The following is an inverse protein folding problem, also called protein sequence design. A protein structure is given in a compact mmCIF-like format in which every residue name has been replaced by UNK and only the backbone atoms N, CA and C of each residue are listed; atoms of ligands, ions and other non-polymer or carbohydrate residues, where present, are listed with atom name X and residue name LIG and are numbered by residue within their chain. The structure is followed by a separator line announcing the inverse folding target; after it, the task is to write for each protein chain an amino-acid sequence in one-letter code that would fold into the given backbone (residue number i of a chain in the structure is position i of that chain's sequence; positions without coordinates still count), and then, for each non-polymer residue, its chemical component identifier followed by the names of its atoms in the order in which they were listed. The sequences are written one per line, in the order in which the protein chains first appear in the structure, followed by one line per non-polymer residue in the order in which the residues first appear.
data_IF_447847422731
#
_entry.id   IF_447847422731
#
_cell.length_a   1.000
_cell.length_b   1.000
_cell.length_c   1.000
_cell.angle_alpha   90.00
_cell.angle_beta   90.00
_cell.angle_gamma   90.00
#
_symmetry.space_group_name_H-M   'P 1'
#
loop_
_entity.id
_entity.type
_entity.pdbx_description
1 polymer ?
#
# COMPACT_ATOMS: atom_id res chain seq x y z
N UNK A 1 -58.23 48.88 18.74
CA UNK A 1 -57.67 47.19 19.03
C UNK A 1 -56.68 46.34 17.52
N UNK A 2 -56.00 46.36 17.45
CA UNK A 2 -55.38 45.82 16.20
C UNK A 2 -54.91 44.60 16.60
N UNK A 3 -55.47 43.51 15.66
CA UNK A 3 -54.55 42.30 15.72
C UNK A 3 -53.59 42.31 14.91
N UNK A 4 -52.27 42.02 15.44
CA UNK A 4 -51.13 41.58 14.10
C UNK A 4 -51.20 40.31 14.62
N UNK A 5 -51.48 39.40 13.30
CA UNK A 5 -50.93 38.45 13.05
C UNK A 5 -49.61 38.10 12.50
N UNK A 6 -48.88 37.01 13.33
CA UNK A 6 -47.80 36.32 13.63
C UNK A 6 -47.37 35.13 12.26
N UNK A 7 -46.52 35.81 11.68
CA UNK A 7 -46.34 35.14 10.30
C UNK A 7 -45.06 33.48 10.51
N UNK A 8 -45.78 32.80 10.67
CA UNK A 8 -44.79 31.55 11.06
C UNK A 8 -44.13 31.47 9.85
N UNK A 9 -42.87 31.44 9.45
CA UNK A 9 -42.42 31.15 8.25
C UNK A 9 -40.38 30.81 8.66
N UNK A 10 -39.66 29.56 8.43
CA UNK A 10 -38.37 29.38 8.43
C UNK A 10 -37.52 28.50 9.32
N UNK A 11 -38.26 27.41 9.29
CA UNK A 11 -37.38 26.23 10.11
C UNK A 11 -37.24 25.52 9.03
N UNK A 12 -36.31 25.78 8.00
CA UNK A 12 -35.98 24.85 6.43
C UNK A 12 -34.85 25.28 5.58
N UNK A 13 -33.91 26.21 6.79
CA UNK A 13 -32.82 26.31 6.18
C UNK A 13 -31.23 25.74 7.02
N UNK A 14 -31.45 24.65 7.94
CA UNK A 14 -30.59 24.23 8.79
C UNK A 14 -30.17 22.73 8.36
N UNK A 15 -30.91 22.11 7.27
CA UNK A 15 -30.28 20.61 7.20
C UNK A 15 -29.05 20.66 5.76
N UNK A 16 -29.49 21.92 5.20
CA UNK A 16 -28.17 21.92 3.53
C UNK A 16 -26.78 21.75 4.00
N UNK A 17 -26.27 22.26 5.17
CA UNK A 17 -25.47 22.81 6.07
C UNK A 17 -24.22 21.71 6.35
N UNK A 18 -24.97 20.37 6.56
CA UNK A 18 -24.40 19.11 7.41
C UNK A 18 -24.07 17.87 6.70
N UNK A 19 -23.72 18.20 5.27
CA UNK A 19 -23.59 17.10 4.55
C UNK A 19 -22.47 17.60 3.53
N UNK A 20 -21.39 18.71 3.91
CA UNK A 20 -20.21 18.78 2.93
C UNK A 20 -18.92 18.54 4.24
N UNK A 21 -19.04 17.87 5.22
CA UNK A 21 -17.67 17.51 5.81
C UNK A 21 -17.55 15.80 6.12
N UNK A 22 -18.16 14.80 5.21
CA UNK A 22 -17.28 13.56 5.68
C UNK A 22 -17.25 13.25 4.45
N UNK A 23 -15.99 13.69 3.79
CA UNK A 23 -15.19 13.27 3.10
C UNK A 23 -13.72 13.58 3.61
N UNK A 24 -13.09 13.29 4.96
CA UNK A 24 -12.32 12.82 5.41
C UNK A 24 -11.60 11.83 5.17
N UNK A 25 -11.15 11.66 4.02
CA UNK A 25 -10.02 10.45 3.74
C UNK A 25 -9.24 9.60 5.22
N UNK A 26 -9.43 8.70 5.03
CA UNK A 26 -8.46 7.80 6.13
C UNK A 26 -7.03 7.99 5.31
N UNK A 27 -6.58 9.20 5.50
CA UNK A 27 -5.28 9.91 5.25
C UNK A 27 -4.23 9.03 5.94
N UNK A 28 -3.42 7.98 5.25
CA UNK A 28 -2.09 7.23 5.29
C UNK A 28 -1.46 8.52 6.18
N UNK A 29 -1.11 8.55 7.14
CA UNK A 29 -0.76 9.30 8.28
C UNK A 29 0.77 9.43 7.83
N UNK A 30 0.98 10.51 7.17
CA UNK A 30 2.24 10.95 6.58
C UNK A 30 2.71 12.03 7.12
N UNK A 31 3.77 12.32 7.43
CA UNK A 31 4.33 13.94 8.19
C UNK A 31 5.53 13.46 7.16
N UNK A 32 5.66 14.89 6.80
CA UNK A 32 7.05 15.51 5.96
C UNK A 32 8.34 16.05 6.64
N UNK A 33 9.20 15.83 7.05
CA UNK A 33 10.52 16.64 7.25
C UNK A 33 11.31 17.11 6.59
N UNK A 34 11.59 18.32 6.93
CA UNK A 34 12.50 19.26 5.71
C UNK A 34 13.60 19.84 6.00
N UNK A 35 14.78 19.93 5.39
CA UNK A 35 15.91 20.32 6.35
C UNK A 35 15.64 21.65 6.34
N UNK A 36 16.21 22.35 7.20
CA UNK A 36 16.35 24.00 7.56
C UNK A 36 17.13 24.49 6.33
N UNK A 37 16.15 25.34 5.71
CA UNK A 37 16.96 25.77 4.31
C UNK A 37 17.47 27.10 4.02
N UNK A 38 19.24 26.91 3.75
CA UNK A 38 19.76 27.86 4.05
C UNK A 38 20.30 28.68 2.78
N UNK A 39 19.26 27.44 1.47
CA UNK A 39 19.27 28.10 -0.01
C UNK A 39 17.84 27.93 -0.58
N UNK A 40 17.50 28.72 -1.29
CA UNK A 40 15.70 28.78 -1.54
C UNK A 40 15.90 28.39 -3.38
N UNK A 41 17.12 28.42 -3.96
CA UNK A 41 16.97 28.52 -5.42
C UNK A 41 16.56 26.73 -5.50
N UNK A 42 16.57 26.25 -6.98
CA UNK A 42 16.30 24.86 -7.62
C UNK A 42 14.96 24.47 -7.51
N UNK A 43 15.20 23.27 -8.32
CA UNK A 43 13.55 22.11 -8.83
C UNK A 43 13.36 21.50 -7.52
N UNK A 44 12.31 21.10 -6.86
CA UNK A 44 12.04 20.10 -6.24
C UNK A 44 11.44 19.08 -7.29
N UNK A 45 12.13 17.78 -7.79
CA UNK A 45 12.16 16.48 -8.49
C UNK A 45 11.70 15.42 -8.27
N UNK A 46 10.74 15.73 -7.45
CA UNK A 46 9.25 15.33 -6.81
C UNK A 46 9.33 14.17 -5.74
N UNK A 47 8.53 13.21 -5.22
CA UNK A 47 8.77 12.17 -4.33
C UNK A 47 9.35 11.32 -4.40
N UNK A 48 9.52 10.12 -4.32
CA UNK A 48 10.10 8.84 -4.76
C UNK A 48 9.94 8.37 -2.87
N UNK A 49 8.78 6.96 -2.94
CA UNK A 49 8.35 6.35 -2.20
C UNK A 49 9.11 5.10 -2.12
N UNK A 50 9.16 4.61 -0.66
CA UNK A 50 9.70 2.97 -0.78
C UNK A 50 8.56 2.28 -0.57
N UNK A 51 8.48 1.38 -1.22
CA UNK A 51 7.72 -0.18 -1.06
C UNK A 51 6.32 -0.24 0.08
N UNK A 52 5.32 -0.28 -0.38
CA UNK A 52 4.36 0.03 0.68
C UNK A 52 4.84 -0.94 2.08
N UNK A 53 5.24 -0.55 3.03
CA UNK A 53 4.89 -1.16 4.28
C UNK A 53 6.69 -1.61 4.41
N UNK A 54 7.72 -1.20 3.84
CA UNK A 54 9.15 -0.69 4.24
C UNK A 54 9.65 0.45 4.30
N UNK A 55 10.77 0.80 4.65
CA UNK A 55 11.04 2.18 5.50
C UNK A 55 12.25 1.88 5.05
N UNK A 56 13.29 3.29 5.08
CA UNK A 56 14.20 2.76 4.75
C UNK A 56 14.96 3.02 5.47
N UNK A 57 16.76 2.27 5.47
CA UNK A 57 17.45 1.93 6.79
C UNK A 57 19.11 1.93 6.10
N UNK A 58 19.01 2.50 5.02
CA UNK A 58 20.58 2.78 4.33
C UNK A 58 20.54 4.59 3.69
N UNK A 59 21.68 5.04 3.88
CA UNK A 59 21.75 6.12 2.87
C UNK A 59 23.07 5.86 1.89
N UNK A 60 23.31 6.57 0.55
CA UNK A 60 24.54 6.82 -0.47
C UNK A 60 24.08 7.68 -0.91
N UNK A 61 25.52 8.66 -0.78
CA UNK A 61 26.00 9.94 -1.65
C UNK A 61 26.60 9.70 -2.93
N UNK A 62 26.14 10.85 -3.55
CA UNK A 62 26.83 11.11 -5.15
C UNK A 62 27.70 12.69 -4.97
N UNK A 63 28.49 12.13 -4.70
CA UNK A 63 29.52 13.56 -4.08
C UNK A 63 30.79 13.69 -5.59
N UNK A 64 30.82 14.99 -5.55
CA UNK A 64 32.44 15.00 -6.57
C UNK A 64 33.37 14.71 -6.03
N UNK A 65 34.15 14.04 -6.77
CA UNK A 65 35.71 14.04 -5.93
C UNK A 65 36.57 14.51 -5.89
N UNK A 66 37.56 14.83 -5.08
CA UNK A 66 38.64 15.67 -5.15
C UNK A 66 39.16 16.23 -6.78
N UNK A 67 38.94 16.88 -7.63
CA UNK A 67 39.40 17.48 -8.30
C UNK A 67 41.03 18.23 -7.69
N UNK A 68 41.47 18.43 -7.19
CA UNK A 68 42.91 19.14 -6.73
C UNK A 68 42.49 20.39 -6.42
N UNK A 69 42.96 21.47 -7.21
CA UNK A 69 42.73 22.84 -7.09
C UNK A 69 41.91 23.38 -7.88
N UNK A 70 40.40 22.68 -8.02
CA UNK A 70 39.59 23.12 -8.37
C UNK A 70 38.09 22.89 -7.61
N UNK A 71 37.14 24.11 -7.51
CA UNK A 71 36.54 23.99 -6.64
C UNK A 71 35.52 22.34 -6.73
N UNK A 72 35.53 21.76 -5.67
CA UNK A 72 35.19 20.56 -5.25
C UNK A 72 33.74 20.58 -4.53
N UNK A 73 32.79 20.91 -5.62
CA UNK A 73 31.71 21.73 -5.41
C UNK A 73 29.93 21.54 -4.65
N UNK A 74 29.63 20.34 -4.41
CA UNK A 74 28.43 20.13 -3.31
C UNK A 74 28.40 18.76 -3.74
N UNK A 75 27.78 18.12 -2.87
CA UNK A 75 26.85 17.18 -2.82
C UNK A 75 25.51 17.14 -4.46
N UNK A 76 25.69 15.69 -4.96
CA UNK A 76 24.81 16.11 -5.82
C UNK A 76 23.37 14.93 -5.90
N UNK A 77 23.38 14.25 -5.12
CA UNK A 77 22.08 13.51 -4.98
C UNK A 77 22.41 12.72 -3.33
N UNK A 78 21.00 12.56 -2.45
CA UNK A 78 21.05 11.52 -1.62
C UNK A 78 20.02 10.56 -2.20
N UNK A 79 20.65 8.95 -1.55
CA UNK A 79 19.68 8.19 -2.31
C UNK A 79 19.99 6.87 -0.73
N UNK A 80 17.93 6.81 -0.88
CA UNK A 80 17.26 5.84 0.69
C UNK A 80 17.81 4.73 0.31
N UNK A 81 18.01 3.99 1.15
CA UNK A 81 17.68 1.72 0.77
C UNK A 81 16.21 1.78 1.53
N UNK A 82 15.47 1.22 0.69
CA UNK A 82 14.31 0.58 1.29
C UNK A 82 14.63 -1.03 -0.03
N UNK A 83 14.54 -0.52 -1.06
CA UNK A 83 14.77 -1.06 -2.28
C UNK A 83 15.72 0.32 -2.98
N UNK A 84 16.34 0.81 -3.00
CA UNK A 84 17.26 2.01 -3.01
C UNK A 84 16.43 3.00 -4.14
N UNK A 85 15.91 3.74 -3.30
CA UNK A 85 15.11 5.03 -3.96
C UNK A 85 16.14 6.43 -3.92
N UNK A 86 15.60 6.85 -5.33
CA UNK A 86 16.64 8.84 -5.15
C UNK A 86 15.40 9.23 -5.50
N UNK A 87 15.66 11.06 -5.22
CA UNK A 87 14.43 11.77 -6.56
C UNK A 87 15.02 12.20 -7.43
N UNK A 88 16.03 13.36 -7.37
CA UNK A 88 16.66 13.50 -8.66
C UNK A 88 18.01 13.66 -8.26
N UNK A 89 18.78 13.63 -9.08
CA UNK A 89 20.62 14.25 -9.38
C UNK A 89 21.03 14.68 -10.17
N UNK A 90 22.14 15.46 -9.48
CA UNK A 90 23.17 15.88 -10.77
C UNK A 90 24.08 14.73 -11.27
N UNK A 91 24.53 15.54 -12.50
CA UNK A 91 24.86 14.51 -13.61
C UNK A 91 26.54 14.16 -13.05
N UNK A 92 27.33 14.76 -11.98
CA UNK A 92 28.33 14.72 -11.57
C UNK A 92 29.10 13.91 -10.64
N UNK A 93 30.06 13.30 -10.00
CA UNK A 93 30.27 12.71 -8.68
C UNK A 93 30.40 11.35 -8.66
N UNK A 94 31.06 10.88 -7.45
CA UNK A 94 31.39 9.53 -7.71
C UNK A 94 30.12 8.86 -6.57
N UNK A 95 29.48 7.78 -6.46
CA UNK A 95 28.39 7.28 -5.16
C UNK A 95 29.87 6.62 -4.28
N UNK A 96 29.47 7.02 -3.45
CA UNK A 96 30.70 7.20 -2.01
C UNK A 96 29.96 5.61 -1.58
N UNK A 97 30.33 5.23 -0.27
CA UNK A 97 30.40 3.83 0.46
C UNK A 97 28.62 3.94 0.61
N UNK A 98 28.06 2.97 1.25
CA UNK A 98 26.86 2.82 1.81
C UNK A 98 26.53 2.84 2.94
N UNK A 99 25.89 3.60 4.01
CA UNK A 99 25.89 3.96 5.21
C UNK A 99 24.45 3.00 5.74
N UNK A 100 24.44 1.77 6.69
CA UNK A 100 23.82 0.77 6.78
C UNK A 100 23.10 1.55 8.26
N UNK A 101 22.15 1.71 8.32
CA UNK A 101 21.19 1.32 10.25
C UNK A 101 21.71 0.24 10.44
N UNK A 102 22.01 -0.18 12.22
CA UNK A 102 22.01 -0.99 13.13
C UNK A 102 21.48 -2.01 12.86
N UNK A 103 21.54 -3.24 12.49
CA UNK A 103 21.17 -4.24 12.39
C UNK A 103 19.62 -4.11 13.34
N UNK A 104 18.20 -4.43 12.48
CA UNK A 104 16.84 -4.04 13.32
C UNK A 104 16.89 -2.63 13.03
N UNK A 105 17.11 -1.29 13.14
CA UNK A 105 16.78 -0.39 12.84
C UNK A 105 16.59 0.59 11.34
N UNK A 106 15.69 1.11 11.63
CA UNK A 106 15.17 1.93 10.12
C UNK A 106 15.34 3.67 10.19
N UNK A 107 15.37 4.38 9.05
CA UNK A 107 15.80 5.57 9.45
C UNK A 107 14.59 6.42 10.32
N UNK A 108 14.78 7.07 11.27
CA UNK A 108 14.04 8.06 12.01
C UNK A 108 14.01 9.49 12.32
N UNK A 109 14.88 9.73 10.96
CA UNK A 109 15.47 10.97 11.06
C UNK A 109 16.53 11.66 10.78
N UNK A 110 16.49 13.02 10.09
CA UNK A 110 18.10 13.26 9.57
C UNK A 110 18.77 14.50 10.15
N UNK A 111 19.78 14.97 9.40
CA UNK A 111 20.36 16.19 9.43
C UNK A 111 21.38 16.34 7.98
N UNK A 112 20.76 17.77 7.14
CA UNK A 112 22.06 17.74 6.40
C UNK A 112 23.02 19.22 6.84
N UNK A 113 24.02 18.70 5.69
CA UNK A 113 25.10 19.80 6.13
C UNK A 113 25.21 20.79 4.61
N UNK A 114 25.68 22.05 4.95
CA UNK A 114 25.34 22.76 4.13
C UNK A 114 26.82 23.74 4.11
N UNK A 115 26.94 24.26 3.24
CA UNK A 115 27.84 25.53 3.50
C UNK A 115 27.25 26.98 3.99
N UNK A 116 27.93 27.80 4.67
CA UNK A 116 27.73 29.28 4.74
C UNK A 116 27.17 30.17 3.92
N UNK A 117 26.42 31.32 3.62
CA UNK A 117 26.27 32.04 2.90
C UNK A 117 27.29 33.13 2.80
N UNK A 118 28.56 33.05 3.61
CA UNK A 118 28.89 34.10 4.12
C UNK A 118 30.81 34.54 3.18
N UNK A 119 30.72 33.26 2.67
CA UNK A 119 31.94 33.14 1.92
C UNK A 119 31.38 32.89 0.39
N UNK A 120 31.93 33.48 -0.88
CA UNK A 120 32.17 34.10 -2.05
C UNK A 120 31.26 32.77 -3.12
N UNK A 121 30.98 31.73 -2.58
CA UNK A 121 30.15 30.46 -3.10
C UNK A 121 29.56 30.40 -3.05
N UNK A 122 28.24 30.18 -3.43
CA UNK A 122 27.10 29.75 -2.58
C UNK A 122 26.89 28.54 -3.16
N UNK A 123 27.67 27.27 -2.24
CA UNK A 123 27.46 25.90 -2.36
C UNK A 123 25.88 25.45 -1.09
N UNK A 124 26.19 24.40 -1.94
CA UNK A 124 24.30 23.62 -1.83
C UNK A 124 24.77 22.68 -0.40
N UNK A 125 24.19 21.59 -0.18
CA UNK A 125 24.24 20.35 0.53
C UNK A 125 25.64 20.17 0.38
N UNK A 126 26.57 19.49 1.06
CA UNK A 126 27.84 19.25 1.30
C UNK A 126 27.94 17.41 1.84
N UNK A 127 26.96 17.58 2.42
CA UNK A 127 26.97 15.98 3.16
C UNK A 127 25.34 15.79 3.77
N UNK A 128 24.93 14.86 4.33
CA UNK A 128 23.97 14.20 5.02
C UNK A 128 24.59 12.84 6.00
N UNK A 129 23.66 13.28 6.92
CA UNK A 129 23.53 12.18 8.27
C UNK A 129 21.92 11.36 8.42
N UNK A 130 22.16 10.46 8.37
CA UNK A 130 20.56 9.70 9.19
C UNK A 130 20.52 9.38 10.52
N UNK A 131 19.66 9.62 11.06
CA UNK A 131 19.29 9.02 12.67
C UNK A 131 18.81 7.20 12.60
N UNK A 132 19.24 6.78 12.90
CA UNK A 132 18.48 5.24 13.01
C UNK A 132 17.72 4.49 14.61
N UNK A 133 16.85 4.07 14.35
CA UNK A 133 16.01 3.57 15.73
C UNK A 133 15.23 2.98 15.57
N UNK A 134 14.59 2.73 16.53
CA UNK A 134 12.98 1.97 16.87
C UNK A 134 12.21 2.61 16.46
N UNK A 135 11.17 2.52 15.69
CA UNK A 135 9.80 3.69 15.41
C UNK A 135 9.57 4.02 16.66
N UNK A 136 9.33 3.48 17.65
CA UNK A 136 8.91 4.17 18.81
C UNK A 136 9.41 4.46 19.92
N UNK A 137 11.18 4.46 19.63
CA UNK A 137 11.95 4.31 20.43
C UNK A 137 12.33 5.90 20.66
N UNK A 138 13.53 6.44 21.11
CA UNK A 138 13.61 7.95 21.17
C UNK A 138 14.28 8.05 20.17
N UNK A 139 14.29 9.82 20.12
CA UNK A 139 14.32 10.62 18.77
C UNK A 139 15.43 11.63 19.07
N UNK A 140 16.77 10.69 19.25
CA UNK A 140 17.64 11.00 19.47
C UNK A 140 18.95 10.90 19.05
N UNK A 141 20.19 11.10 19.03
CA UNK A 141 21.51 11.06 18.14
C UNK A 141 22.37 9.31 18.21
N UNK A 142 21.79 8.62 19.26
CA UNK A 142 22.43 7.63 19.02
C UNK A 142 23.05 6.42 18.37
N UNK A 143 22.11 6.44 17.51
CA UNK A 143 22.84 5.31 16.18
C UNK A 143 22.80 6.70 15.16
N UNK A 144 23.85 7.67 14.73
CA UNK A 144 23.96 8.25 13.70
C UNK A 144 25.01 7.68 12.60
N UNK A 145 24.36 7.65 11.20
CA UNK A 145 25.47 7.07 10.04
C UNK A 145 25.46 8.42 9.38
N UNK A 146 26.54 8.69 9.02
CA UNK A 146 27.11 9.97 7.78
C UNK A 146 28.07 9.17 7.41
N UNK A 147 26.83 10.40 5.84
CA UNK A 147 27.85 10.01 5.01
C UNK A 147 29.35 10.23 4.67
N UNK A 148 30.23 9.19 2.99
CA UNK A 148 31.35 10.05 3.02
C UNK A 148 31.57 11.00 1.93
N UNK A 149 31.61 12.50 2.98
CA UNK A 149 31.96 13.63 1.65
C UNK A 149 33.13 14.53 2.85
N UNK A 150 33.41 15.40 2.49
CA UNK A 150 34.20 16.94 2.84
C UNK A 150 33.63 17.27 4.18
N UNK A 151 34.98 17.67 4.51
CA UNK A 151 34.47 18.01 6.62
C UNK A 151 34.43 19.68 6.41
N UNK A 152 33.66 20.23 5.69
CA UNK A 152 33.51 21.98 5.80
C UNK A 152 31.82 22.02 6.11
N UNK A 153 31.23 23.09 5.94
CA UNK A 153 29.83 23.36 6.43
C UNK A 153 29.28 22.99 7.70
N UNK A 154 28.14 23.51 7.55
CA UNK A 154 27.57 23.36 9.42
C UNK A 154 26.57 21.87 9.17
N UNK A 155 26.42 21.40 10.09
CA UNK A 155 24.60 20.60 10.50
C UNK A 155 24.00 21.72 10.32
N UNK A 156 22.78 21.49 10.05
CA UNK A 156 21.57 21.85 10.01
C UNK A 156 20.81 21.38 11.68
N UNK A 157 19.45 21.83 11.97
CA UNK A 157 19.36 21.19 13.03
C UNK A 157 18.46 19.84 12.68
N UNK A 158 18.71 19.12 13.70
CA UNK A 158 18.01 17.44 13.22
C UNK A 158 16.92 17.27 13.22
N UNK A 159 16.15 16.77 12.36
CA UNK A 159 14.76 16.68 12.02
C UNK A 159 14.22 15.04 11.77
N UNK A 160 13.22 14.89 13.01
CA UNK A 160 13.04 13.88 13.22
C UNK A 160 11.52 13.04 13.07
N UNK A 161 11.06 11.98 12.31
CA UNK A 161 10.05 11.42 11.82
C UNK A 161 9.57 11.32 13.79
N UNK A 162 8.48 11.55 13.89
CA UNK A 162 7.08 11.72 14.92
C UNK A 162 7.33 9.85 15.75
N UNK A 163 7.01 9.70 16.86
CA UNK A 163 7.07 8.53 17.42
C UNK A 163 6.14 7.78 16.75
N UNK A 164 6.14 6.51 16.36
CA UNK A 164 5.35 5.39 15.57
C UNK A 164 6.16 5.76 14.16
N UNK A 165 6.60 6.05 13.87
CA UNK A 165 6.71 6.52 12.34
C UNK A 165 8.60 6.58 11.97
N UNK A 166 8.69 5.96 10.48
CA UNK A 166 10.28 5.79 9.73
C UNK A 166 9.88 6.65 8.38
N UNK A 167 11.02 6.68 7.98
CA UNK A 167 10.99 7.54 7.05
C UNK A 167 11.38 6.33 5.99
N UNK A 168 9.71 6.66 4.99
CA UNK A 168 9.30 6.06 3.80
C UNK A 168 9.61 6.59 2.46
N UNK A 169 10.05 7.54 2.06
CA UNK A 169 10.30 8.62 0.99
C UNK A 169 11.61 9.35 0.90
N UNK A 170 11.66 10.15 -0.31
CA UNK A 170 12.38 11.26 -0.19
C UNK A 170 12.16 11.78 -1.61
N UNK A 171 12.52 13.53 -1.31
CA UNK A 171 12.14 14.42 -2.22
C UNK A 171 13.51 15.60 -2.02
N UNK A 172 13.70 15.64 -3.56
CA UNK A 172 15.50 16.50 -3.15
C UNK A 172 15.46 17.31 -4.22
N UNK A 173 15.82 18.66 -3.58
CA UNK A 173 16.00 19.84 -4.52
C UNK A 173 17.27 19.90 -5.34
N UNK A 174 17.18 20.15 -6.76
CA UNK A 174 18.29 20.37 -7.48
C UNK A 174 18.52 21.57 -7.50
N UNK A 175 19.59 22.04 -7.36
CA UNK A 175 20.09 23.52 -8.90
C UNK A 175 20.07 23.35 -9.99
N UNK A 176 18.99 24.32 -10.69
CA UNK A 176 18.90 24.40 -12.15
C UNK A 176 19.97 25.15 -12.37
N UNK A 177 20.63 25.39 -13.59
CA UNK A 177 21.69 25.83 -14.19
C UNK A 177 21.00 27.37 -14.56
N UNK A 178 21.85 28.28 -14.06
CA UNK A 178 21.15 29.76 -14.32
C UNK A 178 21.28 29.87 -15.82
N UNK A 179 20.36 30.98 -16.57
CA UNK A 179 20.49 30.94 -17.97
C UNK A 179 21.98 31.22 -18.75
N UNK A 180 23.00 31.85 -17.67
CA UNK A 180 24.08 32.62 -18.47
C UNK A 180 25.09 31.72 -17.35
N UNK A 181 25.11 30.34 -17.18
CA UNK A 181 26.23 29.57 -16.32
C UNK A 181 26.05 28.45 -17.45
N UNK A 182 27.14 27.68 -17.80
CA UNK A 182 27.37 26.65 -18.22
C UNK A 182 26.12 25.38 -17.68
N UNK A 183 25.52 24.77 -18.69
CA UNK A 183 24.12 23.92 -17.49
C UNK A 183 24.74 22.49 -17.28
N UNK A 184 25.98 22.52 -16.59
CA UNK A 184 26.86 21.14 -16.15
C UNK A 184 26.39 21.54 -14.65
N UNK A 185 26.32 22.64 -14.00
CA UNK A 185 26.85 22.76 -12.70
C UNK A 185 25.25 22.57 -11.80
N UNK A 186 24.47 21.17 -11.85
CA UNK A 186 23.42 21.36 -10.52
C UNK A 186 23.47 19.85 -9.61
N UNK A 187 23.74 20.65 -8.58
CA UNK A 187 23.58 19.77 -7.81
C UNK A 187 22.70 19.69 -6.23
N UNK A 188 22.56 19.10 -5.50
CA UNK A 188 21.90 19.56 -4.45
C UNK A 188 21.72 20.13 -3.41
N UNK A 189 20.44 20.94 -2.85
CA UNK A 189 20.68 22.04 -2.15
C UNK A 189 19.82 21.77 -1.11
N UNK A 190 18.69 21.43 -0.93
CA UNK A 190 17.98 21.00 0.35
C UNK A 190 17.35 19.09 0.17
N UNK A 191 16.94 18.40 1.12
CA UNK A 191 16.31 17.06 1.09
C UNK A 191 15.21 17.27 2.28
N UNK A 192 13.69 16.43 1.88
CA UNK A 192 12.67 16.30 2.59
C UNK A 192 12.78 14.93 2.33
N UNK A 193 12.16 14.14 3.92
CA UNK A 193 12.02 12.85 3.79
C UNK A 193 10.26 13.08 4.19
N UNK A 194 9.97 11.82 4.03
CA UNK A 194 8.44 11.54 3.92
C UNK A 194 8.60 10.01 5.01
N UNK A 195 7.94 10.71 6.03
CA UNK A 195 7.44 9.91 7.40
C UNK A 195 6.60 8.74 7.26
N UNK A 196 6.04 7.46 6.88
CA UNK A 196 5.04 6.77 7.25
C UNK A 196 4.90 5.62 8.49
N UNK A 197 4.01 6.11 9.28
CA UNK A 197 3.30 5.30 10.15
C UNK A 197 3.93 3.47 10.24
N UNK A 198 5.08 3.25 11.27
CA UNK A 198 4.73 1.66 11.12
C UNK A 198 4.22 0.79 11.95
N UNK A 199 3.50 0.03 11.94
CA UNK A 199 2.70 -0.92 11.99
C UNK A 199 3.37 -1.73 13.42
N UNK A 200 2.33 -1.24 14.28
CA UNK A 200 2.95 -1.94 16.18
C UNK A 200 3.06 -3.31 15.91
N UNK A 201 2.97 -3.83 14.82
CA UNK A 201 2.22 -5.49 14.94
C UNK A 201 3.08 -6.39 13.85
N UNK A 202 4.38 -6.30 13.92
CA UNK A 202 4.60 -7.50 12.99
C UNK A 202 3.88 -8.98 12.43
N UNK A 203 2.83 -8.87 11.37
CA UNK A 203 2.52 -10.24 11.22
C UNK A 203 3.25 -11.08 10.37
N UNK A 204 4.14 -11.93 11.02
CA UNK A 204 4.66 -12.98 10.25
C UNK A 204 3.64 -14.31 9.55
N UNK A 205 3.24 -13.39 8.44
CA UNK A 205 2.39 -14.58 7.71
C UNK A 205 2.61 -14.14 6.17
N UNK A 206 2.02 -15.10 5.62
CA UNK A 206 1.69 -15.37 3.96
C UNK A 206 0.29 -14.95 3.75
N UNK A 207 -0.32 -13.72 3.41
CA UNK A 207 -1.61 -14.24 3.24
C UNK A 207 -2.02 -14.52 2.66
N UNK A 208 -3.30 -15.24 2.97
CA UNK A 208 -4.40 -16.26 2.04
C UNK A 208 -5.59 -15.44 1.71
N UNK A 209 -6.05 -15.80 0.57
CA UNK A 209 -7.02 -15.52 0.04
C UNK A 209 -8.16 -16.75 -0.47
N UNK A 210 -9.44 -16.67 -0.16
CA UNK A 210 -10.60 -18.02 -0.63
C UNK A 210 -11.70 -17.00 -0.20
N UNK A 211 -12.36 -18.07 -1.08
CA UNK A 211 -13.64 -17.62 -1.27
C UNK A 211 -14.50 -18.83 -0.22
N UNK A 212 -15.25 -17.91 0.30
CA UNK A 212 -16.52 -18.86 1.43
C UNK A 212 -17.94 -18.85 0.69
N UNK A 213 -18.47 -19.67 0.97
CA UNK A 213 -19.77 -19.84 0.20
C UNK A 213 -20.79 -19.54 1.50
N UNK A 214 -21.70 -17.98 1.34
CA UNK A 214 -22.51 -17.63 1.68
C UNK A 214 -23.90 -17.97 2.11
N UNK A 215 -24.29 -18.22 0.48
CA UNK A 215 -25.69 -18.98 0.34
C UNK A 215 -25.89 -19.76 -0.93
N UNK A 216 -26.29 -20.86 -1.42
CA UNK A 216 -26.60 -21.61 -2.48
C UNK A 216 -28.00 -21.38 -2.44
N UNK A 217 -28.68 -21.34 -3.87
CA UNK A 217 -30.05 -21.54 -4.42
C UNK A 217 -30.02 -22.20 -5.63
N UNK A 218 -31.46 -22.89 -5.81
CA UNK A 218 -31.46 -23.92 -7.22
C UNK A 218 -32.88 -23.51 -7.31
N UNK A 219 -32.58 -22.69 -8.69
CA UNK A 219 -33.68 -22.23 -9.49
C UNK A 219 -33.56 -22.84 -10.61
N UNK A 220 -33.31 -24.20 -10.91
CA UNK A 220 -32.94 -24.97 -11.97
C UNK A 220 -34.51 -25.85 -12.85
N UNK A 221 -35.33 -25.49 -11.95
CA UNK A 221 -36.73 -25.95 -12.34
C UNK A 221 -37.51 -25.38 -12.14
N UNK A 222 -37.34 -23.52 -11.77
CA UNK A 222 -38.14 -22.39 -11.96
C UNK A 222 -38.43 -21.81 -13.20
N UNK A 223 -39.57 -21.33 -13.80
CA UNK A 223 -39.56 -21.13 -15.05
C UNK A 223 -39.15 -19.32 -14.82
N UNK A 224 -39.62 -18.99 -13.35
CA UNK A 224 -39.72 -17.17 -13.35
C UNK A 224 -38.19 -17.13 -12.53
N UNK A 225 -37.66 -15.85 -12.43
CA UNK A 225 -36.75 -15.11 -12.00
C UNK A 225 -37.01 -15.35 -10.12
N UNK A 226 -36.25 -15.40 -9.52
CA UNK A 226 -36.62 -15.59 -7.85
C UNK A 226 -35.85 -14.53 -6.92
N UNK A 227 -35.99 -13.90 -6.39
CA UNK A 227 -34.80 -12.65 -5.78
C UNK A 227 -35.01 -13.27 -4.18
N UNK A 228 -33.48 -13.80 -3.93
CA UNK A 228 -32.80 -13.89 -2.65
C UNK A 228 -32.40 -12.84 -2.02
N UNK A 229 -32.28 -13.01 -0.79
CA UNK A 229 -31.53 -12.46 0.01
C UNK A 229 -30.53 -13.24 0.70
N UNK A 230 -29.49 -12.40 0.67
CA UNK A 230 -28.07 -12.78 1.49
C UNK A 230 -27.24 -12.18 2.62
N UNK A 231 -26.63 -12.35 3.33
CA UNK A 231 -26.07 -11.50 4.29
C UNK A 231 -24.34 -11.65 4.11
N UNK A 232 -23.49 -10.49 3.65
CA UNK A 232 -22.11 -10.58 3.74
C UNK A 232 -21.62 -9.96 5.00
N UNK A 233 -20.49 -10.23 5.46
CA UNK A 233 -19.61 -9.56 6.88
C UNK A 233 -18.60 -9.02 6.28
N UNK A 234 -18.57 -7.63 6.69
CA UNK A 234 -16.98 -6.95 6.05
C UNK A 234 -16.82 -6.90 7.73
N UNK A 235 -16.14 -7.16 8.17
CA UNK A 235 -15.27 -7.09 9.55
C UNK A 235 -14.08 -8.35 9.68
N UNK A 236 -13.18 -7.23 10.61
CA UNK A 236 -12.26 -8.46 11.25
C UNK A 236 -12.73 -9.30 12.38
N UNK A 237 -11.90 -10.71 12.37
CA UNK A 237 -12.16 -11.28 13.60
C UNK A 237 -10.67 -12.45 13.56
N UNK A 238 -10.69 -12.34 14.96
CA UNK A 238 -9.62 -13.67 15.58
C UNK A 238 -10.25 -14.74 15.03
N UNK A 239 -9.68 -15.88 14.60
CA UNK A 239 -9.63 -17.28 14.78
C UNK A 239 -9.92 -18.03 15.60
N UNK A 240 -8.00 -17.54 16.04
CA UNK A 240 -8.02 -18.26 17.63
C UNK A 240 -8.36 -17.34 18.70
N UNK A 241 -8.29 -17.91 19.66
CA UNK A 241 -8.39 -17.16 20.91
C UNK A 241 -9.89 -16.69 21.68
N UNK A 242 -9.83 -16.38 23.11
CA UNK A 242 -10.91 -16.30 24.24
C UNK A 242 -11.76 -14.28 23.20
N UNK A 243 -11.22 -13.93 22.69
CA UNK A 243 -11.17 -12.36 22.25
C UNK A 243 -11.23 -12.93 20.87
N UNK A 244 -12.41 -12.36 20.19
CA UNK A 244 -12.61 -12.14 18.51
C UNK A 244 -12.63 -10.90 18.13
N UNK A 245 -12.21 -9.46 18.95
CA UNK A 245 -12.20 -8.46 18.40
C UNK A 245 -10.66 -8.69 17.99
N UNK A 246 -10.42 -7.68 16.90
CA UNK A 246 -8.69 -7.36 16.43
C UNK A 246 -8.46 -5.46 16.82
N UNK A 247 -7.40 -5.57 17.64
CA UNK A 247 -6.86 -4.16 17.72
C UNK A 247 -6.69 -2.96 16.89
N UNK A 248 -6.31 -2.17 16.93
CA UNK A 248 -6.39 -1.21 15.59
C UNK A 248 -5.32 -1.45 15.08
N UNK A 249 -4.02 -1.74 16.21
CA UNK A 249 -2.66 -2.42 16.10
C UNK A 249 -2.22 -3.28 14.70
N UNK A 250 -3.40 -4.44 15.27
CA UNK A 250 -3.05 -5.82 14.52
C UNK A 250 -4.18 -5.43 12.84
N UNK A 251 -4.49 -4.59 12.50
CA UNK A 251 -5.79 -4.40 11.88
C UNK A 251 -4.59 -3.47 10.76
N UNK A 252 -3.94 -2.76 11.71
CA UNK A 252 -2.72 -1.72 10.31
C UNK A 252 -1.48 -2.65 9.78
N UNK A 253 -1.08 -3.68 10.88
CA UNK A 253 -0.17 -5.00 10.46
C UNK A 253 -1.08 -6.00 9.47
N UNK A 254 -2.22 -6.15 9.70
CA UNK A 254 -2.74 -6.97 8.81
C UNK A 254 -2.53 -6.00 7.29
N UNK A 255 -2.69 -4.89 7.07
CA UNK A 255 -3.04 -4.34 6.15
C UNK A 255 -1.71 -4.07 5.67
N UNK A 256 -0.62 -4.20 6.17
CA UNK A 256 1.08 -3.88 5.48
C UNK A 256 0.92 -5.32 4.86
N UNK A 257 0.51 -6.26 4.97
CA UNK A 257 0.33 -7.76 4.49
C UNK A 257 0.19 -7.76 3.15
N UNK A 258 -1.05 -6.46 2.56
CA UNK A 258 -1.99 -7.07 0.93
C UNK A 258 -0.68 -6.37 0.17
N UNK A 259 0.39 -6.86 -0.27
CA UNK A 259 1.66 -6.92 -1.88
C UNK A 259 1.28 -6.89 -2.59
N UNK A 260 -0.17 -8.07 -2.92
CA UNK A 260 -0.22 -8.68 -4.39
C UNK A 260 -1.96 -8.30 -4.90
N UNK A 261 -1.89 -8.66 -5.78
CA UNK A 261 -3.64 -8.99 -6.18
C UNK A 261 -3.60 -10.40 -6.45
N UNK A 262 -5.30 -10.41 -6.68
CA UNK A 262 -5.80 -11.94 -6.64
C UNK A 262 -6.34 -12.05 -7.65
N UNK A 263 -6.60 -13.02 -8.73
CA UNK A 263 -7.37 -13.55 -9.50
C UNK A 263 -8.61 -14.59 -9.06
N UNK A 264 -9.63 -14.45 -9.69
CA UNK A 264 -10.84 -15.01 -8.78
C UNK A 264 -11.30 -15.64 -10.13
N UNK A 265 -11.45 -17.22 -10.09
CA UNK A 265 -12.41 -17.36 -11.09
C UNK A 265 -13.89 -18.15 -11.18
N UNK A 266 -14.63 -17.70 -11.57
CA UNK A 266 -16.25 -17.70 -11.60
C UNK A 266 -16.47 -19.03 -11.66
N UNK A 267 -16.19 -20.05 -13.02
CA UNK A 267 -16.82 -20.82 -12.87
C UNK A 267 -15.96 -21.82 -12.00
N UNK A 268 -14.74 -21.83 -12.15
CA UNK A 268 -13.91 -22.75 -11.31
C UNK A 268 -13.64 -23.16 -9.90
N UNK A 269 -14.34 -21.48 -9.25
CA UNK A 269 -14.09 -21.41 -7.67
C UNK A 269 -12.79 -20.95 -6.93
N UNK A 270 -12.03 -20.98 -8.19
CA UNK A 270 -10.37 -20.61 -7.22
C UNK A 270 -9.99 -19.63 -7.23
N UNK A 271 -9.28 -19.58 -6.00
CA UNK A 271 -8.21 -17.90 -5.74
C UNK A 271 -7.16 -18.24 -6.18
N UNK A 272 -6.75 -17.32 -6.81
CA UNK A 272 -4.91 -17.37 -6.82
C UNK A 272 -4.18 -15.73 -6.62
N UNK A 273 -3.19 -15.94 -5.58
CA UNK A 273 -2.50 -14.91 -5.22
C UNK A 273 -1.44 -14.47 -6.99
N UNK A 274 -1.62 -13.19 -7.34
CA UNK A 274 -0.26 -12.68 -8.60
C UNK A 274 0.22 -11.29 -8.18
N UNK A 275 1.20 -11.50 -8.63
CA UNK A 275 2.54 -10.39 -8.37
C UNK A 275 2.00 -9.41 -9.83
N UNK A 276 1.74 -10.30 -11.03
CA UNK A 276 1.61 -9.63 -11.79
C UNK A 276 0.39 -10.44 -13.06
N UNK A 277 -0.34 -9.03 -13.60
CA UNK A 277 -1.70 -10.06 -14.26
C UNK A 277 -1.20 -10.30 -15.51
N UNK A 278 -1.16 -10.96 -16.43
CA UNK A 278 -1.48 -11.28 -18.00
C UNK A 278 -1.90 -10.90 -18.38
N UNK A 279 -2.30 -10.48 -19.33
CA UNK A 279 -3.71 -9.70 -20.39
C UNK A 279 -4.27 -11.42 -20.79
N UNK A 280 -5.23 -12.08 -20.08
CA UNK A 280 -6.36 -12.86 -20.61
C UNK A 280 -7.59 -12.15 -20.43
N UNK A 281 -8.41 -11.97 -21.42
CA UNK A 281 -9.72 -11.72 -21.43
C UNK A 281 -10.56 -13.20 -21.42
N UNK A 282 -10.99 -13.75 -19.88
CA UNK A 282 -11.59 -14.79 -19.97
C UNK A 282 -13.08 -14.10 -19.07
N UNK A 283 -14.10 -14.29 -19.69
CA UNK A 283 -15.21 -14.02 -19.14
C UNK A 283 -15.27 -14.91 -17.43
N UNK A 284 -14.73 -15.50 -17.59
CA UNK A 284 -14.95 -16.67 -16.19
C UNK A 284 -13.90 -15.97 -15.05
N UNK A 285 -12.50 -14.52 -15.44
CA UNK A 285 -11.56 -14.87 -14.76
C UNK A 285 -11.67 -13.16 -14.02
N UNK A 286 -12.08 -12.76 -12.90
CA UNK A 286 -11.40 -11.26 -12.62
C UNK A 286 -10.60 -11.15 -12.01
N UNK A 287 -9.62 -10.05 -12.05
CA UNK A 287 -8.59 -9.63 -11.50
C UNK A 287 -8.83 -8.50 -10.42
N UNK A 288 -7.84 -8.55 -9.16
CA UNK A 288 -8.39 -7.51 -7.94
C UNK A 288 -6.85 -7.24 -7.80
N UNK A 289 -6.73 -6.13 -8.50
CA UNK A 289 -5.06 -5.58 -7.82
C UNK A 289 -4.81 -5.51 -6.42
N UNK A 290 -3.78 -5.40 -5.71
CA UNK A 290 -3.46 -5.10 -4.45
C UNK A 290 -4.25 -3.81 -3.56
N UNK A 291 -4.50 -3.19 -4.62
CA UNK A 291 -4.67 -1.92 -4.42
C UNK A 291 -6.19 -1.75 -3.69
N UNK A 292 -7.06 -2.33 -5.11
CA UNK A 292 -7.92 -2.81 -4.70
C UNK A 292 -8.25 -3.49 -3.54
N UNK A 293 -7.91 -4.27 -3.13
CA UNK A 293 -7.62 -5.04 -1.89
C UNK A 293 -7.13 -4.44 -0.52
N UNK A 294 -6.38 -3.68 -0.86
CA UNK A 294 -5.97 -2.76 0.56
C UNK A 294 -7.23 -1.87 0.64
N UNK A 295 -8.10 -1.15 -0.58
CA UNK A 295 -9.12 -0.24 -0.18
C UNK A 295 -9.97 -1.42 0.44
N UNK A 296 -10.43 -2.28 0.14
CA UNK A 296 -11.19 -3.26 0.50
C UNK A 296 -11.25 -3.68 2.17
N UNK A 297 -10.03 -3.82 2.30
CA UNK A 297 -9.14 -3.82 4.03
C UNK A 297 -9.29 -2.81 5.06
N UNK A 298 -9.47 -1.51 4.36
CA UNK A 298 -9.44 -0.10 4.69
C UNK A 298 -10.81 -0.13 5.25
N UNK A 299 -11.55 -0.37 4.16
CA UNK A 299 -13.40 -0.59 5.00
C UNK A 299 -13.62 -0.86 5.61
N UNK A 300 -12.93 -2.43 5.89
CA UNK A 300 -13.44 -2.99 6.80
C UNK A 300 -12.48 -2.55 7.97
N UNK A 301 -11.28 -1.55 8.19
CA UNK A 301 -11.17 -1.01 9.23
C UNK A 301 -11.85 0.00 9.53
N UNK A 302 -12.10 1.17 9.22
CA UNK A 302 -12.98 1.96 9.25
C UNK A 302 -14.89 1.70 9.51
N UNK A 303 -15.27 0.24 8.94
CA UNK A 303 -16.47 0.48 9.34
C UNK A 303 -16.68 -1.20 9.16
N UNK A 304 -17.13 -1.89 10.26
CA UNK A 304 -17.38 -3.25 10.75
C UNK A 304 -18.77 -3.52 10.39
N UNK A 305 -19.33 -3.83 9.21
CA UNK A 305 -20.83 -4.07 9.13
C UNK A 305 -21.06 -5.64 8.87
N UNK A 306 -22.46 -5.72 8.75
CA UNK A 306 -23.37 -6.94 8.21
C UNK A 306 -24.27 -6.50 6.91
N UNK A 307 -23.71 -6.64 5.82
CA UNK A 307 -25.01 -6.15 4.96
C UNK A 307 -25.95 -6.93 4.61
N UNK A 308 -26.89 -7.03 4.18
CA UNK A 308 -27.87 -7.89 3.43
C UNK A 308 -27.97 -7.29 1.88
N UNK A 309 -27.87 -8.08 1.72
CA UNK A 309 -28.06 -7.71 -0.02
C UNK A 309 -28.95 -8.69 -0.78
N UNK A 310 -29.86 -8.17 -2.11
CA UNK A 310 -29.98 -9.28 -3.03
C UNK A 310 -30.01 -9.76 -3.98
N UNK A 311 -30.20 -10.39 -4.64
CA UNK A 311 -29.70 -11.28 -5.67
C UNK A 311 -30.77 -12.14 -6.45
N UNK A 312 -31.13 -11.78 -8.03
CA UNK A 312 -32.09 -12.21 -8.93
C UNK A 312 -31.81 -13.26 -9.12
N UNK A 313 -32.24 -14.55 -8.67
CA UNK A 313 -31.75 -15.63 -9.56
C UNK A 313 -32.64 -16.33 -10.85
N UNK A 314 -32.14 -16.26 -12.05
CA UNK A 314 -32.66 -16.52 -13.49
C UNK A 314 -33.47 -17.85 -13.19
N UNK A 315 -34.70 -18.09 -14.05
CA UNK A 315 -35.38 -19.02 -14.51
C UNK A 315 -33.87 -20.25 -14.72
N UNK A 316 -34.03 -21.52 -14.68
CA UNK A 316 -33.91 -22.82 -14.94
C UNK A 316 -31.91 -22.66 -14.49
N UNK A 317 -31.58 -21.91 -13.97
CA UNK A 317 -30.05 -22.00 -13.36
C UNK A 317 -30.31 -21.79 -11.49
N UNK A 318 -29.19 -22.91 -11.15
CA UNK A 318 -28.41 -22.75 -9.99
C UNK A 318 -27.80 -21.55 -9.31
N UNK A 319 -27.14 -21.07 -8.57
CA UNK A 319 -26.90 -20.12 -8.21
C UNK A 319 -26.07 -20.59 -6.77
N UNK A 320 -24.35 -20.56 -6.83
CA UNK A 320 -23.53 -20.16 -5.32
C UNK A 320 -22.94 -18.88 -5.33
N UNK A 321 -23.37 -17.85 -4.19
CA UNK A 321 -23.09 -16.55 -4.11
C UNK A 321 -21.63 -16.80 -2.57
N UNK A 322 -20.70 -16.40 -3.15
CA UNK A 322 -19.60 -16.78 -2.37
C UNK A 322 -18.86 -15.33 -2.00
N UNK A 323 -18.67 -15.16 -0.70
CA UNK A 323 -17.91 -13.93 -0.61
C UNK A 323 -16.12 -13.65 -0.08
N UNK A 324 -15.32 -12.87 -0.81
CA UNK A 324 -14.18 -13.18 -0.59
C UNK A 324 -13.44 -12.40 0.86
N UNK A 325 -12.59 -13.85 1.31
CA UNK A 325 -12.17 -13.16 2.39
C UNK A 325 -10.90 -13.78 2.29
N UNK A 326 -9.90 -13.06 3.40
CA UNK A 326 -8.52 -12.89 3.38
C UNK A 326 -7.81 -13.08 4.81
N UNK A 327 -6.94 -14.15 4.48
CA UNK A 327 -6.32 -14.12 6.79
C UNK A 327 -4.68 -14.14 6.59
N UNK A 328 -4.12 -13.79 7.67
CA UNK A 328 -3.22 -13.69 7.86
C UNK A 328 -2.38 -14.05 9.25
N UNK A 329 -2.17 -15.00 9.86
CA UNK A 329 -1.86 -15.59 11.19
C UNK A 329 -3.25 -15.64 11.26
N UNK A 330 -3.22 -15.60 12.74
CA UNK A 330 -5.13 -15.58 13.52
C UNK A 330 -5.90 -14.68 13.44
N UNK A 331 -5.58 -14.02 11.69
CA UNK A 331 -6.58 -12.75 11.85
C UNK A 331 -6.99 -13.23 10.52
N UNK A 332 -8.11 -12.69 10.42
CA UNK A 332 -9.28 -13.26 9.46
C UNK A 332 -9.72 -11.53 8.72
N UNK A 333 -10.65 -11.66 7.93
CA UNK A 333 -11.16 -10.26 7.34
C UNK A 333 -11.72 -10.42 6.12
N UNK A 334 -13.77 -10.53 6.47
CA UNK A 334 -14.38 -10.49 5.02
C UNK A 334 -14.46 -9.19 4.15
N UNK A 335 -14.16 -9.46 3.08
CA UNK A 335 -13.75 -8.36 1.76
C UNK A 335 -15.58 -7.99 1.49
N UNK A 336 -15.65 -6.39 1.03
CA UNK A 336 -16.90 -6.23 0.77
C UNK A 336 -17.14 -7.41 -1.06
N UNK A 337 -15.92 -8.14 -1.83
CA UNK A 337 -16.12 -8.53 -2.97
C UNK A 337 -17.35 -9.69 -2.92
N UNK A 338 -17.84 -9.78 -3.64
CA UNK A 338 -18.91 -11.14 -3.77
C UNK A 338 -18.29 -11.77 -5.47
N UNK A 339 -18.84 -12.87 -5.05
CA UNK A 339 -18.43 -14.14 -6.64
C UNK A 339 -19.59 -14.97 -6.60
N UNK A 340 -20.34 -14.73 -7.66
CA UNK A 340 -21.64 -16.06 -7.89
C UNK A 340 -21.31 -16.68 -9.09
N UNK A 341 -21.31 -17.85 -8.86
CA UNK A 341 -21.42 -18.78 -9.76
C UNK A 341 -22.65 -19.64 -10.08
N UNK A 342 -22.53 -19.83 -11.42
CA UNK A 342 -23.91 -20.01 -11.93
C UNK A 342 -23.44 -21.99 -11.73
N UNK A 343 -24.80 -22.82 -11.23
CA UNK A 343 -24.38 -24.24 -11.38
C UNK A 343 -25.42 -24.74 -12.13
N UNK A 344 -25.23 -25.17 -13.87
CA UNK A 344 -25.91 -26.00 -14.15
C UNK A 344 -26.15 -27.16 -13.96
N UNK A 345 -27.37 -27.62 -14.42
CA UNK A 345 -28.01 -29.27 -14.24
C UNK A 345 -26.83 -30.06 -14.60
N UNK A 346 -25.88 -30.90 -14.56
CA UNK A 346 -25.18 -31.81 -14.96
C UNK A 346 -26.58 -32.76 -16.48
N UNK A 347 -27.01 -31.95 -17.16
CA UNK A 347 -27.81 -32.84 -17.87
C UNK A 347 -26.53 -34.03 -18.22
N UNK A 348 -26.59 -35.61 -18.16
CA UNK A 348 -25.80 -36.47 -18.13
C UNK A 348 -26.61 -36.99 -19.31
N UNK A 349 -25.61 -36.44 -20.75
CA UNK A 349 -26.64 -36.98 -22.24
C UNK A 349 -26.44 -38.92 -21.58
N UNK A 350 -27.20 -39.19 -21.83
CA UNK A 350 -27.84 -40.52 -21.90
C UNK A 350 -25.89 -41.15 -22.78
N UNK A 351 -25.04 -40.54 -23.41
CA UNK A 351 -24.00 -40.52 -24.16
C UNK A 351 -22.96 -40.95 -22.72
N UNK A 352 -23.14 -39.98 -21.77
CA UNK A 352 -21.92 -40.06 -20.35
C UNK A 352 -22.26 -41.14 -19.50
N UNK A 353 -22.93 -41.29 -19.70
CA UNK A 353 -23.66 -42.90 -18.83
C UNK A 353 -23.51 -44.04 -19.54
N UNK A 354 -23.23 -44.08 -21.43
CA UNK A 354 -22.82 -44.78 -21.65
C UNK A 354 -21.27 -44.87 -21.77
N UNK A 355 -20.96 -44.17 -21.97
CA UNK A 355 -19.16 -44.11 -22.05
C UNK A 355 -18.62 -44.09 -20.18
N UNK A 356 -19.17 -44.06 -19.46
CA UNK A 356 -18.81 -44.77 -18.06
C UNK A 356 -19.59 -46.26 -18.13
N UNK A 357 -20.34 -46.97 -18.39
CA UNK A 357 -20.88 -48.27 -18.20
C UNK A 357 -19.79 -49.12 -19.37
N UNK A 358 -19.29 -48.21 -20.54
CA UNK A 358 -18.46 -48.86 -21.29
C UNK A 358 -16.68 -49.04 -21.09
N UNK A 359 -16.61 -47.55 -20.16
CA UNK A 359 -15.09 -47.61 -19.86
C UNK A 359 -15.18 -48.68 -18.39
N UNK A 360 -16.65 -48.76 -17.43
CA UNK A 360 -16.41 -49.91 -16.49
C UNK A 360 -16.49 -51.47 -17.27
N UNK A 361 -16.95 -51.78 -18.18
CA UNK A 361 -17.48 -53.13 -18.90
C UNK A 361 -15.58 -53.53 -19.49
N UNK A 362 -15.17 -52.42 -19.75
CA UNK A 362 -14.09 -52.36 -20.55
C UNK A 362 -13.03 -52.63 -19.74
N UNK A 363 -12.72 -52.29 -18.18
CA UNK A 363 -12.06 -52.93 -17.69
C UNK A 363 -12.08 -53.56 -16.42
N UNK A 364 -13.44 -54.90 -16.71
CA UNK A 364 -14.00 -55.76 -16.05
C UNK A 364 -13.45 -56.70 -17.09
N UNK A 365 -13.61 -56.31 -18.54
CA UNK A 365 -13.10 -57.59 -19.70
C UNK A 365 -11.44 -57.67 -19.53
N UNK A 366 -11.19 -56.65 -19.62
CA UNK A 366 -9.12 -56.74 -19.74
C UNK A 366 -8.63 -57.10 -18.43
N UNK A 367 -9.14 -57.48 -16.99
CA UNK A 367 -9.18 -57.86 -15.45
C UNK A 367 -9.32 -59.54 -16.12
N UNK A 368 -10.17 -59.91 -16.60
CA UNK A 368 -10.99 -61.59 -16.84
C UNK A 368 -9.72 -61.96 -18.14
N UNK A 369 -9.11 -61.21 -18.78
CA UNK A 369 -8.14 -61.80 -20.29
C UNK A 369 -6.74 -62.03 -19.62
N UNK A 370 -6.04 -61.08 -18.00
CA UNK A 370 -4.98 -61.09 -17.79
C UNK A 370 -4.87 -62.21 -16.64
N UNK A 371 -5.91 -62.83 -16.44
CA UNK A 371 -5.92 -63.76 -15.34
C UNK A 371 -5.92 -65.28 -15.86
#
# INVERSE_FOLDING_TARGET
MIRVAKKTVSTMILFYFFSLFFSAFASIETVDISSPRYYFGGNWQGWKMCPNGTYAYAARLKVQGDMGDRDDTALNTTYIMSRGIFSGQGPDGLWRTEKFCPEGLVMIGFTLRSDKPYQKDNVGAVNFAAYCGTPDGPRDRTHRVEGDSHPWGEWSADQFCPKGFAVCGINTQIMSPQPHRNADQRWLDNVDLRCCRVPRVDLHCTPQYFLERLTEYDNRQGAGTITIQYEKKVSFTKTTGNTRTVSQEEKEGFLSKVEVGVEVGFEFGFVSSKTSFGYEQGTSIEKISAHQIQNMVQNAMTKEETITETYNVPAYKGVIIEQLYMSCGNIRVGLSKIVTRSVELQTGSANDYLQQIISAFMSVVFFNILL
#
